data_IF_832126319291
#
_entry.id   IF_832126319291
#
_cell.length_a   1.000
_cell.length_b   1.000
_cell.length_c   1.000
_cell.angle_alpha   90.00
_cell.angle_beta   90.00
_cell.angle_gamma   90.00
#
_symmetry.space_group_name_H-M   'P 1'
#
loop_
_entity.id
_entity.type
_entity.pdbx_description
1 polymer ?
#
# COMPACT_ATOMS: atom_id res chain seq x y z
N UNK A 1 -15.54 -23.14 -30.50
CA UNK A 1 -14.64 -22.11 -30.73
C UNK A 1 -15.28 -20.74 -30.53
N UNK A 2 -15.39 -20.19 -29.13
CA UNK A 2 -15.36 -19.13 -28.69
C UNK A 2 -15.02 -19.32 -27.49
N UNK A 3 -13.65 -18.71 -27.43
CA UNK A 3 -12.56 -18.68 -26.61
C UNK A 3 -13.60 -17.01 -25.72
N UNK A 4 -14.15 -16.97 -24.69
CA UNK A 4 -14.37 -15.63 -23.59
C UNK A 4 -13.32 -16.24 -22.49
N UNK A 5 -12.92 -15.34 -22.76
CA UNK A 5 -11.26 -15.05 -21.61
C UNK A 5 -12.21 -14.42 -20.44
N UNK A 6 -12.41 -14.57 -19.41
CA UNK A 6 -13.00 -13.74 -18.25
C UNK A 6 -11.73 -12.33 -18.12
N UNK A 7 -11.97 -11.46 -18.31
CA UNK A 7 -11.04 -10.38 -17.95
C UNK A 7 -11.47 -10.35 -16.72
N UNK A 8 -10.26 -10.91 -16.05
CA UNK A 8 -10.35 -10.98 -14.35
C UNK A 8 -9.90 -8.85 -13.79
N UNK A 9 -11.14 -8.99 -13.92
CA UNK A 9 -11.57 -7.08 -13.41
C UNK A 9 -10.66 -6.97 -11.76
N UNK A 10 -9.46 -6.28 -12.05
CA UNK A 10 -8.94 -6.33 -10.29
C UNK A 10 -10.07 -5.94 -9.70
N UNK A 11 -10.31 -6.89 -8.46
CA UNK A 11 -11.29 -6.12 -7.44
C UNK A 11 -10.03 -5.64 -6.71
N UNK A 12 -10.51 -4.34 -7.24
CA UNK A 12 -10.29 -3.20 -6.02
C UNK A 12 -10.86 -3.47 -4.96
N UNK A 13 -10.92 -4.03 -4.10
CA UNK A 13 -10.92 -4.24 -2.86
C UNK A 13 -10.74 -2.60 -2.43
N UNK A 14 -11.51 -1.53 -1.65
CA UNK A 14 -11.35 -0.46 -1.24
C UNK A 14 -9.84 -0.38 -0.22
N UNK A 15 -9.22 0.71 -0.68
CA UNK A 15 -7.74 0.68 0.03
C UNK A 15 -8.01 1.13 1.41
N UNK A 16 -9.35 1.10 1.90
CA UNK A 16 -9.60 1.29 3.12
C UNK A 16 -9.53 0.05 4.29
N UNK A 17 -9.52 -1.06 3.33
CA UNK A 17 -9.72 -2.61 3.97
C UNK A 17 -8.25 -3.33 4.24
N UNK A 18 -7.47 -2.53 3.56
CA UNK A 18 -5.90 -3.35 3.80
C UNK A 18 -5.29 -2.88 5.57
N UNK A 19 -5.31 -4.02 6.13
CA UNK A 19 -4.81 -3.43 7.70
C UNK A 19 -3.12 -3.25 7.69
N UNK A 20 -3.04 -3.76 6.77
CA UNK A 20 -1.16 -3.47 6.50
C UNK A 20 -0.79 -2.43 6.48
N UNK A 21 -1.68 -1.74 5.12
CA UNK A 21 -1.57 -0.36 4.33
C UNK A 21 -2.00 0.80 5.44
N UNK A 22 -2.81 0.26 6.49
CA UNK A 22 -3.45 1.13 7.44
C UNK A 22 -1.63 1.17 8.89
N UNK A 23 -0.98 0.14 8.91
CA UNK A 23 -0.46 -0.50 9.52
C UNK A 23 0.74 1.16 9.38
N UNK A 24 1.29 0.70 7.73
CA UNK A 24 2.45 1.47 7.31
C UNK A 24 2.35 2.94 7.55
N UNK A 25 1.08 3.42 7.51
CA UNK A 25 0.50 4.31 6.97
C UNK A 25 0.85 5.15 8.93
N UNK A 26 0.00 4.45 10.15
CA UNK A 26 0.39 4.79 11.14
C UNK A 26 1.78 4.87 11.86
N UNK A 27 2.28 4.05 11.08
CA UNK A 27 4.34 3.64 11.86
C UNK A 27 4.81 4.97 11.00
N UNK A 28 4.47 5.42 9.95
CA UNK A 28 4.87 6.59 8.50
C UNK A 28 4.18 8.02 9.73
N UNK A 29 3.04 8.35 10.12
CA UNK A 29 2.74 9.17 11.14
C UNK A 29 3.63 9.62 12.45
N UNK A 30 3.96 8.14 13.55
CA UNK A 30 4.59 8.06 14.52
C UNK A 30 5.96 8.10 14.45
N UNK A 31 6.45 8.01 13.05
CA UNK A 31 7.87 8.55 12.57
C UNK A 31 8.24 9.41 12.87
N UNK A 32 7.03 10.58 11.70
CA UNK A 32 7.78 11.42 12.02
C UNK A 32 7.25 12.60 13.18
N UNK A 33 6.53 11.92 14.28
CA UNK A 33 6.08 12.66 15.69
C UNK A 33 7.49 12.36 16.30
N UNK A 34 7.95 11.39 16.06
CA UNK A 34 9.31 11.22 17.00
C UNK A 34 10.55 12.06 16.33
N UNK A 35 10.67 11.92 15.13
CA UNK A 35 11.82 12.90 14.31
C UNK A 35 11.47 13.64 13.38
N UNK A 36 10.72 14.51 13.80
CA UNK A 36 10.12 16.03 12.49
C UNK A 36 11.58 16.63 11.60
N UNK A 37 12.75 16.59 11.72
CA UNK A 37 13.47 16.88 10.88
C UNK A 37 13.57 15.86 9.59
N UNK A 38 13.54 15.05 9.78
CA UNK A 38 13.37 13.82 8.59
C UNK A 38 12.21 13.59 8.43
N UNK A 39 10.70 14.33 8.03
CA UNK A 39 9.77 14.36 7.36
C UNK A 39 10.05 13.79 6.26
N UNK A 40 10.59 14.63 5.14
CA UNK A 40 11.07 13.89 3.82
C UNK A 40 10.98 13.03 3.75
N UNK A 41 12.39 12.00 4.30
CA UNK A 41 12.74 10.90 3.99
C UNK A 41 11.83 9.65 5.03
N UNK A 42 11.30 9.84 6.05
CA UNK A 42 10.10 9.33 6.53
C UNK A 42 9.03 9.31 5.50
N UNK A 43 8.36 10.16 5.17
CA UNK A 43 7.47 9.92 4.02
C UNK A 43 7.81 9.58 2.69
N UNK A 44 9.17 9.30 2.08
CA UNK A 44 9.37 8.73 0.82
C UNK A 44 9.61 7.05 1.64
N UNK A 45 10.03 7.10 2.60
CA UNK A 45 10.01 5.46 3.10
C UNK A 45 8.75 4.54 3.38
N UNK A 46 7.50 5.85 3.75
CA UNK A 46 6.19 5.35 4.18
C UNK A 46 5.65 5.16 2.46
N UNK A 47 5.79 6.02 1.92
CA UNK A 47 5.45 5.71 0.50
C UNK A 47 5.71 4.46 -0.17
N UNK A 48 7.32 4.20 -0.37
CA UNK A 48 8.10 2.62 -0.97
C UNK A 48 7.09 1.59 -0.19
N UNK A 49 6.95 1.51 0.88
CA UNK A 49 6.26 0.41 1.74
C UNK A 49 5.22 0.17 1.51
N UNK A 50 4.06 1.45 1.35
CA UNK A 50 2.74 1.20 0.97
C UNK A 50 2.62 0.74 -0.69
N UNK A 51 3.76 1.40 -1.48
CA UNK A 51 3.89 0.39 -2.88
C UNK A 51 4.57 -0.90 -3.15
N UNK A 52 4.90 -1.00 -1.83
CA UNK A 52 5.85 -2.62 -1.76
C UNK A 52 4.63 -2.91 -1.79
N UNK A 53 3.61 -3.15 -0.45
CA UNK A 53 2.88 -3.49 -0.25
C UNK A 53 1.65 -3.67 -0.97
N UNK A 54 1.37 -2.97 -2.01
CA UNK A 54 0.54 -2.91 -3.45
C UNK A 54 1.18 -4.11 -4.31
N UNK A 55 2.29 -4.00 -4.92
CA UNK A 55 2.97 -4.65 -5.79
C UNK A 55 3.33 -5.93 -5.47
N UNK A 56 3.73 -6.31 -4.30
CA UNK A 56 4.26 -7.56 -3.23
C UNK A 56 2.35 -8.89 -2.88
N UNK A 57 1.63 -7.80 -2.85
CA UNK A 57 0.04 -8.58 -2.33
C UNK A 57 0.16 -9.62 -3.40
N UNK A 58 -0.15 -10.70 -3.29
CA UNK A 58 -0.34 -11.90 -3.74
C UNK A 58 -1.34 -11.75 -4.35
N UNK A 59 -1.73 -11.45 -5.70
CA UNK A 59 -3.04 -11.43 -6.88
C UNK A 59 -3.58 -13.37 -7.03
N UNK A 60 -4.47 -13.45 -5.68
CA UNK A 60 -4.90 -14.07 -5.65
C UNK A 60 -6.30 -13.95 -6.58
#
# INVERSE_FOLDING_TARGET
MSDETPLLKPERTPPVRDPAAIFIAAATLFAIFINSQNVGVILMLGVIALLLEIRLRPKD
#
